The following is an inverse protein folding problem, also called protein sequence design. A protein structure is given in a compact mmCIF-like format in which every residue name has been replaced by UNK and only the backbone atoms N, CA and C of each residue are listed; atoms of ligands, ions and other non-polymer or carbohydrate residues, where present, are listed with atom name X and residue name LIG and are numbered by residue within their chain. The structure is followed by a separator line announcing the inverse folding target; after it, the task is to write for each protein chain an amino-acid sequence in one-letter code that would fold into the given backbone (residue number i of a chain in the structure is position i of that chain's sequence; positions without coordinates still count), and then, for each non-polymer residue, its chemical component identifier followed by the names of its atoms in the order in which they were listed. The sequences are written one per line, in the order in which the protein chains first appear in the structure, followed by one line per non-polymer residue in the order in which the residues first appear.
data_IF_417225206265
#
_entry.id   IF_417225206265
#
_cell.length_a   1.000
_cell.length_b   1.000
_cell.length_c   1.000
_cell.angle_alpha   90.00
_cell.angle_beta   90.00
_cell.angle_gamma   90.00
#
_symmetry.space_group_name_H-M   'P 1'
#
loop_
_entity.id
_entity.type
_entity.pdbx_description
1 polymer ?
#
# COMPACT_ATOMS: atom_id res chain seq x y z
N UNK A 1 10.96 -19.87 6.50
CA UNK A 1 9.67 -18.95 6.71
C UNK A 1 10.30 -17.39 6.22
N UNK A 2 9.66 -17.06 5.59
CA UNK A 2 9.62 -15.30 5.43
C UNK A 2 8.98 -14.48 6.80
N UNK A 3 9.68 -13.47 6.75
CA UNK A 3 8.66 -11.87 7.26
C UNK A 3 8.12 -10.90 6.22
N UNK A 4 6.84 -10.95 6.54
CA UNK A 4 6.20 -9.29 6.06
C UNK A 4 6.43 -8.62 7.07
N UNK A 5 6.95 -7.18 6.56
CA UNK A 5 7.98 -5.98 7.21
C UNK A 5 6.81 -5.00 7.11
N UNK A 6 6.51 -4.63 8.27
CA UNK A 6 5.62 -3.25 7.96
C UNK A 6 6.70 -2.23 8.17
N UNK A 7 7.06 -1.18 8.08
CA UNK A 7 8.05 0.24 7.98
C UNK A 7 7.07 1.24 8.09
N UNK A 8 8.09 2.25 8.94
CA UNK A 8 7.90 3.42 9.16
C UNK A 8 9.16 4.36 8.52
N UNK A 9 9.00 5.70 8.71
CA UNK A 9 10.19 6.95 8.53
C UNK A 9 10.55 6.98 9.52
N UNK A 10 11.29 7.53 9.96
CA UNK A 10 12.06 7.77 10.87
C UNK A 10 12.54 9.43 11.13
N UNK A 11 13.46 10.06 11.48
CA UNK A 11 14.13 11.33 11.19
C UNK A 11 14.99 10.95 12.13
N UNK A 12 16.35 10.87 11.50
CA UNK A 12 17.80 11.07 12.56
C UNK A 12 18.13 12.18 13.13
N UNK A 13 19.07 12.33 14.32
CA UNK A 13 19.57 13.39 14.87
C UNK A 13 19.68 14.60 13.70
N UNK A 14 20.82 13.90 13.02
CA UNK A 14 21.07 14.67 11.57
C UNK A 14 20.06 15.15 10.23
N UNK A 15 18.81 15.19 10.49
CA UNK A 15 17.51 15.52 10.04
C UNK A 15 17.61 14.19 8.67
N UNK A 16 18.05 13.07 8.57
CA UNK A 16 18.31 12.25 7.44
C UNK A 16 16.85 11.50 7.99
N UNK A 17 16.20 11.26 6.45
CA UNK A 17 14.76 9.90 6.48
C UNK A 17 15.68 8.84 6.75
N UNK A 18 14.80 7.52 7.47
CA UNK A 18 15.47 6.36 7.44
C UNK A 18 14.39 5.39 7.92
N UNK A 19 14.22 3.86 7.35
CA UNK A 19 13.34 3.38 7.58
C UNK A 19 13.53 2.69 8.76
N UNK A 20 12.49 2.17 9.31
CA UNK A 20 12.81 1.77 10.88
C UNK A 20 11.33 0.48 10.69
N UNK A 21 11.50 -0.35 10.90
CA UNK A 21 10.56 -1.27 11.11
C UNK A 21 9.84 -1.30 12.88
N UNK A 22 8.75 -1.64 12.03
CA UNK A 22 7.05 -1.31 13.15
C UNK A 22 6.59 -2.44 13.89
N UNK A 23 6.41 -3.47 12.39
CA UNK A 23 5.95 -4.75 13.05
C UNK A 23 6.34 -5.56 11.88
N UNK A 24 6.35 -6.91 12.31
CA UNK A 24 6.32 -7.63 11.36
C UNK A 24 5.66 -9.09 11.40
N UNK A 25 5.48 -9.54 10.69
CA UNK A 25 4.12 -11.03 10.37
C UNK A 25 4.99 -12.23 10.10
N UNK A 26 4.57 -13.29 10.43
CA UNK A 26 5.32 -14.89 9.70
C UNK A 26 4.42 -15.13 8.44
N UNK A 27 5.50 -15.38 7.38
CA UNK A 27 4.50 -15.47 6.13
C UNK A 27 4.93 -17.29 6.25
N UNK A 28 3.78 -18.37 5.90
CA UNK A 28 4.68 -19.28 5.46
C UNK A 28 5.42 -20.06 4.25
N UNK A 29 5.90 -18.96 3.49
CA UNK A 29 6.73 -19.24 2.23
C UNK A 29 8.12 -19.08 2.36
N UNK A 30 8.81 -18.71 1.37
CA UNK A 30 10.37 -17.94 1.42
C UNK A 30 10.32 -16.08 0.83
N UNK A 31 9.01 -16.53 0.45
CA UNK A 31 9.02 -14.88 0.18
C UNK A 31 7.23 -14.59 -0.24
N UNK A 32 6.30 -13.56 0.22
CA UNK A 32 5.67 -13.22 -0.20
C UNK A 32 5.39 -12.19 -1.96
N UNK A 33 5.21 -12.88 -2.25
CA UNK A 33 4.94 -12.63 -4.32
C UNK A 33 3.39 -11.58 -4.64
N UNK A 34 3.38 -10.51 -4.84
CA UNK A 34 1.85 -10.48 -5.60
C UNK A 34 1.56 -10.77 -6.93
N UNK A 35 0.78 -11.70 -7.74
CA UNK A 35 0.68 -11.90 -9.09
C UNK A 35 -0.62 -11.24 -9.52
N UNK A 36 -1.79 -11.03 -8.18
CA UNK A 36 -3.01 -10.69 -8.54
C UNK A 36 -3.42 -9.55 -7.57
N UNK A 37 -4.80 -9.10 -8.17
CA UNK A 37 -5.05 -8.52 -6.98
C UNK A 37 -5.80 -9.42 -5.49
N UNK A 38 -6.21 -10.98 -5.88
CA UNK A 38 -6.35 -11.46 -4.94
C UNK A 38 -5.20 -11.85 -3.66
N UNK A 39 -4.24 -11.74 -4.49
CA UNK A 39 -2.94 -11.87 -3.51
C UNK A 39 -2.87 -11.02 -2.37
N UNK A 40 -3.15 -9.26 -3.22
CA UNK A 40 -2.98 -8.62 -2.07
C UNK A 40 -4.23 -8.28 -1.09
N UNK A 41 -5.55 -8.88 -1.56
CA UNK A 41 -6.65 -8.63 -0.54
C UNK A 41 -6.15 -10.44 0.10
N UNK A 42 -5.79 -11.11 0.15
CA UNK A 42 -4.77 -11.99 1.06
C UNK A 42 -4.68 -11.25 1.99
N UNK A 43 -3.15 -10.62 1.26
CA UNK A 43 -1.96 -10.10 2.59
C UNK A 43 -2.94 -8.99 3.01
N UNK A 44 -4.04 -8.45 3.05
CA UNK A 44 -4.60 -7.48 3.48
C UNK A 44 -5.76 -8.62 4.64
N UNK A 45 -6.38 -9.02 4.74
CA UNK A 45 -7.17 -10.01 5.44
C UNK A 45 -6.83 -11.02 6.43
N UNK A 46 -5.83 -12.16 5.70
CA UNK A 46 -5.44 -13.05 6.11
C UNK A 46 -4.05 -12.75 7.45
N UNK A 47 -2.88 -11.47 6.73
CA UNK A 47 -2.24 -11.34 7.54
C UNK A 47 -1.70 -10.07 8.41
N UNK A 48 -2.83 -9.02 7.86
CA UNK A 48 -2.64 -7.73 8.32
C UNK A 48 -3.52 -7.41 9.15
N UNK A 49 -4.92 -8.18 8.31
CA UNK A 49 -6.37 -8.02 9.13
C UNK A 49 -6.78 -6.60 9.28
N UNK A 50 -6.31 -5.93 8.27
CA UNK A 50 -7.33 -4.43 7.96
C UNK A 50 -8.50 -4.76 7.85
N UNK A 51 -9.37 -5.36 7.64
CA UNK A 51 -11.23 -5.37 7.26
C UNK A 51 -11.33 -5.99 8.90
N UNK A 52 -10.70 -5.50 9.81
CA UNK A 52 -10.96 -5.82 11.73
C UNK A 52 -10.95 -4.34 11.86
N UNK A 53 -10.10 -3.52 10.64
CA UNK A 53 -10.05 -1.74 11.64
C UNK A 53 -11.47 -1.12 11.07
N UNK A 54 -11.75 -0.39 12.90
CA UNK A 54 -13.08 0.65 12.91
C UNK A 54 -12.86 1.96 11.87
N UNK A 55 -11.23 2.10 12.04
CA UNK A 55 -10.78 3.32 10.62
C UNK A 55 -10.62 2.93 9.39
N UNK A 56 -10.66 3.88 8.48
CA UNK A 56 -10.31 3.41 7.14
C UNK A 56 -8.50 3.61 7.48
N UNK A 57 -7.84 2.74 7.06
CA UNK A 57 -6.79 2.47 6.51
C UNK A 57 -5.81 2.75 5.31
N UNK A 58 -4.91 3.81 4.66
CA UNK A 58 -4.22 3.72 3.40
C UNK A 58 -2.67 2.91 3.58
N UNK A 59 -2.54 1.72 2.92
CA UNK A 59 -1.16 1.27 2.61
C UNK A 59 -0.92 1.23 1.93
N UNK A 60 0.71 1.31 1.10
CA UNK A 60 1.52 1.00 0.13
C UNK A 60 2.15 -0.22 0.65
N UNK A 61 2.10 -1.09 -0.34
CA UNK A 61 3.21 -2.22 -1.29
C UNK A 61 3.55 -2.47 -1.62
N UNK A 62 5.23 -2.25 -1.28
CA UNK A 62 6.53 -1.80 -2.09
C UNK A 62 7.35 -2.84 -2.43
N UNK A 63 6.92 -2.99 -3.68
CA UNK A 63 7.85 -4.46 -4.26
C UNK A 63 8.92 -4.25 -5.05
N UNK A 64 10.03 -5.50 -5.72
CA UNK A 64 10.58 -5.40 -6.78
C UNK A 64 10.17 -5.66 -8.22
N UNK A 65 11.39 -6.08 -8.73
CA UNK A 65 11.30 -6.50 -10.29
C UNK A 65 10.31 -7.35 -10.30
N UNK A 66 10.23 -8.63 -9.41
CA UNK A 66 9.79 -10.56 -9.44
C UNK A 66 8.53 -10.23 -8.41
N UNK A 67 7.76 -8.52 -8.08
CA UNK A 67 6.74 -8.75 -7.32
C UNK A 67 6.90 -9.01 -5.87
N UNK A 68 7.82 -9.49 -5.68
CA UNK A 68 8.48 -9.46 -4.52
C UNK A 68 8.18 -8.09 -3.39
N UNK A 69 7.30 -8.66 -2.34
CA UNK A 69 6.96 -7.40 -1.40
C UNK A 69 8.07 -7.25 -0.45
N UNK A 70 8.89 -6.10 -0.53
CA UNK A 70 10.16 -5.43 0.45
C UNK A 70 9.50 -5.06 1.47
N UNK A 71 8.59 -4.49 1.56
CA UNK A 71 7.65 -3.98 2.97
C UNK A 71 6.38 -3.03 2.61
N UNK A 72 5.69 -2.90 3.81
CA UNK A 72 4.46 -2.57 3.67
C UNK A 72 4.86 -1.09 4.39
N UNK A 73 3.92 0.04 4.03
CA UNK A 73 3.71 1.25 5.12
C UNK A 73 2.46 1.52 4.85
N UNK A 74 1.78 1.97 5.99
CA UNK A 74 0.47 2.89 6.61
C UNK A 74 1.14 4.49 5.61
N UNK A 75 0.18 4.63 5.23
CA UNK A 75 0.16 6.16 4.26
C UNK A 75 -0.37 7.04 5.15
N UNK A 76 -1.92 6.62 5.90
CA UNK A 76 -2.70 7.65 6.16
C UNK A 76 -3.46 6.80 7.07
N UNK A 77 -4.17 7.31 7.98
CA UNK A 77 -5.37 6.81 9.22
C UNK A 77 -6.36 7.86 9.02
N UNK A 78 -7.73 7.25 9.25
CA UNK A 78 -8.55 8.06 8.90
C UNK A 78 -9.53 7.96 7.21
N UNK A 79 -10.18 8.75 7.07
CA UNK A 79 -11.10 9.04 5.73
C UNK A 79 -9.73 9.33 4.48
N UNK A 80 -10.01 8.18 3.66
CA UNK A 80 -9.24 8.74 2.53
C UNK A 80 -9.54 9.90 1.26
N UNK A 81 -8.31 10.79 1.68
CA UNK A 81 -8.40 12.39 1.06
C UNK A 81 -7.20 12.90 0.24
N UNK A 82 -7.85 12.98 -1.09
CA UNK A 82 -6.45 13.36 -1.93
C UNK A 82 -5.76 14.91 -2.20
N UNK A 83 -6.30 15.03 -1.25
CA UNK A 83 -5.45 17.02 -0.51
C UNK A 83 -4.88 17.20 0.76
N UNK A 84 -4.88 15.80 1.51
CA UNK A 84 -4.08 15.65 2.47
C UNK A 84 -3.13 14.10 2.34
N UNK A 85 -3.35 13.20 1.06
CA UNK A 85 -2.47 12.78 1.06
C UNK A 85 -1.09 13.17 0.25
N UNK A 86 0.23 12.85 0.67
CA UNK A 86 1.07 13.95 0.31
C UNK A 86 2.07 12.34 -0.68
N UNK A 87 1.96 12.88 -1.78
CA UNK A 87 2.79 12.45 -2.94
C UNK A 87 3.99 11.59 -2.56
N UNK A 88 4.66 13.26 -2.28
CA UNK A 88 6.41 13.01 -1.62
C UNK A 88 6.53 12.28 -0.70
N UNK A 89 5.55 12.08 0.55
CA UNK A 89 5.91 11.07 1.81
C UNK A 89 5.50 9.75 1.11
N UNK A 90 4.90 9.38 0.40
CA UNK A 90 4.67 8.63 -0.65
C UNK A 90 5.95 7.70 -1.40
N UNK A 91 6.22 8.80 -1.93
CA UNK A 91 7.37 8.26 -2.43
C UNK A 91 8.59 8.33 -2.43
N UNK A 92 8.61 8.75 -1.08
CA UNK A 92 10.21 8.99 -0.28
C UNK A 92 10.45 7.68 0.49
N UNK A 93 9.04 7.29 0.77
CA UNK A 93 9.17 5.82 1.65
C UNK A 93 9.57 5.13 0.51
N UNK A 94 8.14 4.86 -0.82
CA UNK A 94 8.86 3.86 -2.02
C UNK A 94 10.74 3.80 -2.29
N UNK A 95 11.14 5.36 -2.45
CA UNK A 95 12.57 4.97 -2.85
C UNK A 95 13.28 4.45 -2.09
N UNK A 96 12.93 4.82 -0.33
CA UNK A 96 14.09 3.86 0.17
C UNK A 96 13.57 2.45 0.61
N UNK A 97 12.40 2.22 0.07
CA UNK A 97 12.38 0.92 0.21
C UNK A 97 13.26 0.30 -0.73
N UNK A 98 13.71 1.11 -1.86
CA UNK A 98 14.15 0.57 -3.45
C UNK A 98 12.91 -0.26 -3.88
N UNK A 99 12.24 0.39 -3.91
CA UNK A 99 10.73 -0.43 -4.96
C UNK A 99 10.80 0.38 -6.25
N UNK A 100 10.39 -0.64 -6.99
CA UNK A 100 10.18 -0.39 -8.36
C UNK A 100 8.52 -0.27 -9.22
N UNK A 101 8.21 -1.08 -8.00
CA UNK A 101 6.66 -0.85 -8.11
C UNK A 101 5.94 -1.25 -6.93
N UNK A 102 4.89 -0.23 -6.80
CA UNK A 102 3.56 0.28 -5.69
C UNK A 102 2.96 -0.51 -6.33
N UNK A 103 1.48 -1.08 -5.20
CA UNK A 103 -0.13 -1.57 -4.66
C UNK A 103 0.01 -0.55 -3.30
N UNK A 104 -1.32 0.34 -4.04
CA UNK A 104 -1.99 0.66 -2.47
C UNK A 104 -3.07 0.33 -2.20
N UNK A 105 -3.40 0.22 -0.69
CA UNK A 105 -4.46 -0.71 -0.39
C UNK A 105 -4.92 -0.38 0.80
N UNK A 106 -6.85 -0.30 0.61
CA UNK A 106 -7.06 -0.13 1.78
C UNK A 106 -8.42 -0.23 2.15
N UNK A 107 -8.90 -0.32 3.69
CA UNK A 107 -10.51 -0.75 3.81
C UNK A 107 -11.28 0.08 4.01
N UNK A 108 -12.62 -0.53 3.52
CA UNK A 108 -13.37 0.30 3.67
C UNK A 108 -14.79 -0.37 4.98
N UNK A 109 -14.57 -0.07 6.26
CA UNK A 109 -15.28 -0.34 7.53
C UNK A 109 -16.84 -0.50 7.29
N UNK A 110 -17.65 0.09 6.11
CA UNK A 110 -18.54 -0.44 5.87
C UNK A 110 -19.23 -1.52 5.17
N UNK A 111 -17.64 -1.84 5.11
CA UNK A 111 -18.21 -3.26 3.77
C UNK A 111 -18.30 -3.20 2.53
N UNK A 112 -18.56 -2.22 2.07
CA UNK A 112 -19.10 -1.71 0.87
C UNK A 112 -17.77 -1.66 -0.02
N UNK A 113 -17.30 -2.38 -1.00
CA UNK A 113 -15.37 -2.36 -1.45
C UNK A 113 -15.80 -1.23 -2.98
N UNK A 114 -16.34 -0.89 -3.05
CA UNK A 114 -16.61 0.37 -4.25
C UNK A 114 -15.88 1.80 -3.30
N UNK A 115 -15.20 2.37 -4.87
CA UNK A 115 -14.36 3.17 -4.53
C UNK A 115 -14.94 4.66 -4.85
N UNK A 116 -14.19 5.30 -3.39
CA UNK A 116 -14.98 6.43 -3.35
C UNK A 116 -14.47 7.25 -4.80
N UNK A 117 -15.07 8.93 -4.81
CA UNK A 117 -14.19 9.73 -5.95
C UNK A 117 -12.65 10.09 -5.30
N UNK A 118 -12.69 9.81 -3.95
CA UNK A 118 -11.35 10.37 -3.28
C UNK A 118 -10.32 9.00 -3.90
N UNK A 119 -11.23 7.90 -3.71
CA UNK A 119 -9.88 6.85 -3.72
C UNK A 119 -9.60 6.86 -5.34
N UNK A 120 -10.44 7.38 -5.93
CA UNK A 120 -10.04 7.47 -7.50
C UNK A 120 -9.09 8.38 -7.62
N UNK A 121 -9.08 9.65 -7.36
CA UNK A 121 -8.27 10.88 -7.27
C UNK A 121 -6.65 10.60 -6.65
N UNK A 122 -7.32 9.70 -5.41
CA UNK A 122 -5.44 9.42 -4.77
C UNK A 122 -4.52 8.66 -5.83
N UNK A 123 -5.77 8.05 -6.61
CA UNK A 123 -4.89 6.64 -7.24
C UNK A 123 -4.35 7.55 -8.96
N UNK A 124 -4.94 8.17 -9.03
CA UNK A 124 -4.73 8.97 -10.37
C UNK A 124 -3.28 9.67 -10.08
N UNK A 125 -3.43 10.41 -9.33
CA UNK A 125 -2.37 11.43 -8.78
C UNK A 125 -0.89 10.50 -8.11
N UNK A 126 -1.40 9.69 -7.62
CA UNK A 126 -0.12 8.73 -6.88
C UNK A 126 0.38 7.73 -8.46
N UNK A 127 -0.45 7.59 -9.12
CA UNK A 127 -0.44 6.67 -10.98
C UNK A 127 0.83 8.13 -11.43
N UNK A 128 0.09 8.63 -11.64
CA UNK A 128 0.98 10.34 -12.14
C UNK A 128 2.65 10.47 -12.27
N UNK A 129 2.42 10.31 -10.37
CA UNK A 129 3.68 10.95 -9.85
C UNK A 129 4.75 9.50 -10.14
N UNK A 130 4.13 8.25 -9.76
CA UNK A 130 4.77 7.23 -9.84
C UNK A 130 5.49 6.79 -11.51
N UNK A 131 4.62 7.23 -12.54
CA UNK A 131 5.07 7.57 -13.72
C UNK A 131 6.30 8.27 -14.07
N UNK A 132 6.72 8.75 -13.62
CA UNK A 132 7.36 10.41 -13.48
C UNK A 132 8.68 9.59 -12.92
N UNK A 133 8.69 9.28 -11.72
CA UNK A 133 9.60 8.99 -10.86
C UNK A 133 9.85 7.21 -11.24
N UNK A 134 9.73 6.78 -12.01
CA UNK A 134 10.05 5.26 -12.92
C UNK A 134 9.65 4.36 -11.62
N UNK A 135 8.89 4.59 -10.86
CA UNK A 135 7.95 3.78 -9.53
C UNK A 135 6.48 3.42 -10.10
N UNK A 136 6.40 2.29 -10.48
CA UNK A 136 4.73 2.17 -11.11
C UNK A 136 3.60 2.04 -10.17
N UNK A 137 2.62 2.58 -10.16
CA UNK A 137 1.48 2.15 -8.86
C UNK A 137 1.17 1.28 -9.84
N UNK A 138 0.80 -0.04 -9.72
CA UNK A 138 0.26 -1.46 -9.96
C UNK A 138 -1.09 -1.62 -10.58
N UNK A 139 -1.53 -1.61 -8.91
CA UNK A 139 -3.30 -1.54 -8.71
C UNK A 139 -3.68 -0.40 -7.41
N UNK A 140 -4.47 -0.42 -7.06
CA UNK A 140 -5.20 0.07 -5.90
C UNK A 140 -6.41 -0.84 -5.46
N UNK A 141 -6.48 -1.56 -4.25
CA UNK A 141 -7.44 -2.29 -3.66
C UNK A 141 -7.87 -2.32 -2.69
N UNK A 142 -9.33 -2.25 -2.91
CA UNK A 142 -10.25 -1.20 -1.54
C UNK A 142 -10.85 -2.83 -0.98
N UNK A 143 -10.47 -3.23 0.42
CA UNK A 143 -11.23 -4.25 1.08
C UNK A 143 -12.12 -4.14 1.78
N UNK A 144 -13.20 -4.79 1.33
CA UNK A 144 -14.83 -4.80 2.32
C UNK A 144 -14.93 -6.18 2.60
N UNK A 145 -16.60 -6.47 2.29
CA UNK A 145 -16.89 -7.77 2.37
C UNK A 145 -16.00 -8.72 1.75
N UNK A 146 -16.20 -8.00 0.52
CA UNK A 146 -14.76 -8.84 -1.04
C UNK A 146 -14.28 -7.15 -0.72
N UNK A 147 -13.65 -7.69 -1.99
CA UNK A 147 -12.25 -6.25 -2.50
C UNK A 147 -13.09 -6.17 -4.17
N UNK A 148 -12.21 -5.08 -4.67
CA UNK A 148 -12.78 -4.06 -5.63
C UNK A 148 -11.17 -3.76 -6.15
N UNK A 149 -10.30 -4.55 -7.07
CA UNK A 149 -9.10 -3.65 -7.89
C UNK A 149 -9.88 -2.31 -8.81
N UNK A 150 -8.77 -1.44 -8.61
CA UNK A 150 -9.96 0.16 -9.23
C UNK A 150 -9.06 -0.25 -11.12
N UNK A 151 -8.08 -1.09 -11.32
CA UNK A 151 -7.50 -1.55 -12.13
C UNK A 151 -7.87 -2.30 -13.16
N UNK A 152 -8.89 -2.80 -12.46
CA UNK A 152 -10.02 -3.86 -12.83
C UNK A 152 -11.35 -3.08 -13.27
N UNK A 153 -11.35 -2.73 -12.58
CA UNK A 153 -12.76 -1.27 -12.75
C UNK A 153 -12.27 -0.33 -14.09
N UNK A 154 -10.91 -0.20 -14.44
CA UNK A 154 -10.37 0.86 -15.59
C UNK A 154 -10.31 2.34 -15.31
N UNK A 155 -10.33 2.37 -13.50
CA UNK A 155 -9.68 3.93 -13.05
C UNK A 155 -8.10 3.94 -13.17
N UNK A 156 -7.40 2.85 -13.66
CA UNK A 156 -5.51 3.11 -13.60
C UNK A 156 -5.39 2.04 -14.98
#
# INVERSE_FOLDING_TARGET
MARLTKYKTKLTENKRVILEKEASMNYPGESFIIRSAEDVAILGRDYMRIHDEPEEHLYMICMNTKNRVLGVFEISHGTVNSSIIGVREIFQKALLANSVSIILMHNHPSGSPDPSREDIAVTKKVAEAGNLLGVELLDHIVIGDRYVSLKEKGYL
#
